data_IF_099267878343
#
_entry.id   IF_099267878343
#
_cell.length_a   1.000
_cell.length_b   1.000
_cell.length_c   1.000
_cell.angle_alpha   90.00
_cell.angle_beta   90.00
_cell.angle_gamma   90.00
#
_symmetry.space_group_name_H-M   'P 1'
#
loop_
_entity.id
_entity.type
_entity.pdbx_description
1 polymer ?
#
# COMPACT_ATOMS: atom_id res chain seq x y z
N UNK A 1 41.56 -9.89 -52.06
CA UNK A 1 41.57 -10.04 -50.86
C UNK A 1 41.66 -9.06 -49.94
N UNK A 2 39.95 -8.61 -49.39
CA UNK A 2 39.34 -7.20 -48.87
C UNK A 2 39.28 -7.60 -47.69
N UNK A 3 40.19 -7.19 -46.81
CA UNK A 3 40.14 -6.92 -45.34
C UNK A 3 39.50 -5.97 -44.83
N UNK A 4 38.62 -5.51 -44.38
CA UNK A 4 37.84 -4.39 -43.95
C UNK A 4 38.30 -4.57 -42.35
N UNK A 5 38.85 -3.26 -42.31
CA UNK A 5 39.24 -3.27 -40.96
C UNK A 5 37.95 -1.89 -39.81
N UNK A 6 37.02 -3.47 -39.02
CA UNK A 6 35.97 -2.33 -38.42
C UNK A 6 36.27 -1.46 -37.48
N UNK A 7 36.42 -0.14 -37.46
CA UNK A 7 36.48 0.83 -36.68
C UNK A 7 35.75 0.35 -35.38
N UNK A 8 36.38 0.28 -34.23
CA UNK A 8 35.69 0.69 -32.91
C UNK A 8 34.89 2.16 -32.73
N UNK A 9 33.88 1.88 -31.92
CA UNK A 9 32.95 3.81 -31.88
C UNK A 9 34.29 4.01 -30.30
N UNK A 10 34.29 5.43 -30.79
CA UNK A 10 34.68 6.37 -29.92
C UNK A 10 33.73 6.29 -28.27
N UNK A 11 34.29 6.56 -27.41
CA UNK A 11 33.31 6.57 -26.42
C UNK A 11 32.85 8.73 -26.34
N UNK A 12 31.41 8.47 -26.33
CA UNK A 12 30.59 9.43 -25.71
C UNK A 12 31.38 10.61 -24.84
N UNK A 13 31.39 11.54 -25.08
CA UNK A 13 32.01 12.97 -23.79
C UNK A 13 30.81 13.43 -23.48
N UNK A 14 30.12 13.11 -22.74
CA UNK A 14 29.50 13.75 -22.33
C UNK A 14 29.78 15.10 -21.53
N UNK A 15 28.96 15.92 -22.93
CA UNK A 15 29.13 17.72 -22.28
C UNK A 15 28.40 17.86 -21.39
N UNK A 16 29.20 18.70 -19.90
CA UNK A 16 28.18 18.99 -18.77
C UNK A 16 27.60 20.48 -19.36
N UNK A 17 26.44 20.23 -19.71
CA UNK A 17 25.65 21.27 -19.55
C UNK A 17 25.33 22.70 -18.33
N UNK A 18 25.58 23.64 -19.08
CA UNK A 18 25.91 24.46 -17.59
C UNK A 18 24.13 24.72 -17.10
N UNK A 19 24.26 25.57 -16.07
CA UNK A 19 23.08 26.03 -15.00
C UNK A 19 21.94 26.87 -15.61
N UNK A 20 20.95 26.82 -15.96
CA UNK A 20 20.18 27.57 -16.65
C UNK A 20 20.07 29.14 -15.50
N UNK A 21 20.11 29.86 -15.96
CA UNK A 21 20.17 31.42 -15.09
C UNK A 21 18.93 32.10 -15.40
N UNK A 22 17.75 31.60 -14.64
CA UNK A 22 16.46 33.07 -15.19
C UNK A 22 16.57 34.05 -14.58
N UNK A 23 16.67 34.60 -16.14
CA UNK A 23 16.43 35.90 -16.12
C UNK A 23 14.83 36.47 -15.99
N UNK A 24 14.22 37.53 -15.10
CA UNK A 24 13.16 37.52 -15.42
C UNK A 24 13.40 38.96 -16.48
N UNK A 25 12.86 39.09 -17.24
CA UNK A 25 12.35 40.19 -18.47
C UNK A 25 10.92 41.01 -18.31
N UNK A 26 10.79 41.90 -17.32
CA UNK A 26 9.47 42.88 -17.32
C UNK A 26 9.44 43.58 -18.99
N UNK A 27 8.66 43.01 -19.64
CA UNK A 27 8.01 44.72 -20.35
C UNK A 27 6.83 44.07 -20.89
N UNK A 28 5.82 45.31 -20.29
CA UNK A 28 4.76 45.91 -21.23
C UNK A 28 4.43 45.87 -22.48
N UNK A 29 3.43 44.72 -22.43
CA UNK A 29 2.35 45.53 -23.36
C UNK A 29 0.98 45.98 -22.27
N UNK A 30 0.28 47.19 -22.52
CA UNK A 30 -0.56 48.06 -22.37
C UNK A 30 -1.84 47.98 -23.61
N UNK A 31 -3.21 48.09 -23.10
CA UNK A 31 -4.08 48.70 -23.54
C UNK A 31 -5.35 48.11 -23.44
N UNK A 32 -5.81 49.07 -22.42
CA UNK A 32 -7.20 49.60 -22.92
C UNK A 32 -8.76 48.70 -23.50
N UNK A 33 -9.96 48.45 -22.80
CA UNK A 33 -10.82 49.53 -22.24
C UNK A 33 -12.01 48.01 -21.67
N UNK A 34 -12.79 48.50 -21.29
CA UNK A 34 -13.42 49.06 -20.43
C UNK A 34 -14.47 48.77 -19.22
N UNK A 35 -14.77 49.93 -18.28
CA UNK A 35 -16.07 50.11 -17.15
C UNK A 35 -17.13 48.38 -16.69
N UNK A 36 -17.24 48.27 -15.84
CA UNK A 36 -18.30 48.71 -14.73
C UNK A 36 -18.06 48.79 -13.65
N UNK A 37 -18.47 49.70 -13.04
CA UNK A 37 -18.11 50.01 -11.52
C UNK A 37 -19.02 49.04 -10.33
N UNK A 38 -18.83 48.76 -9.39
CA UNK A 38 -19.47 47.87 -8.03
C UNK A 38 -18.78 48.72 -6.46
N UNK A 39 -18.69 49.87 -6.03
CA UNK A 39 -18.30 50.36 -4.90
C UNK A 39 -18.70 49.37 -3.55
N UNK A 40 -17.85 48.61 -2.83
CA UNK A 40 -18.19 48.86 -1.52
C UNK A 40 -16.79 48.23 -0.59
N UNK A 41 -16.09 48.95 -0.19
CA UNK A 41 -15.73 49.88 0.79
C UNK A 41 -15.88 49.07 2.60
N UNK A 42 -14.92 49.29 2.86
CA UNK A 42 -14.64 49.12 4.96
C UNK A 42 -14.72 47.56 5.42
N UNK A 43 -14.19 47.41 5.66
CA UNK A 43 -12.61 47.99 6.63
C UNK A 43 -11.33 47.08 7.29
N UNK A 44 -10.11 47.15 7.13
CA UNK A 44 -9.77 47.43 7.99
C UNK A 44 -9.61 46.83 9.56
N UNK A 45 -8.91 45.91 9.53
CA UNK A 45 -7.84 45.88 11.40
C UNK A 45 -6.22 45.01 11.22
N UNK A 46 -5.53 45.65 10.80
CA UNK A 46 -4.22 45.01 11.47
C UNK A 46 -4.30 44.71 13.03
N UNK A 47 -4.07 43.88 13.38
CA UNK A 47 -2.74 43.90 14.61
C UNK A 47 -1.81 42.65 14.35
N UNK A 48 -0.77 43.04 14.07
CA UNK A 48 0.67 42.64 14.73
C UNK A 48 1.06 42.26 15.89
N UNK A 49 1.39 41.53 16.90
CA UNK A 49 2.56 41.69 17.64
C UNK A 49 3.27 40.23 17.95
N UNK A 50 4.27 40.19 17.35
CA UNK A 50 5.44 38.94 18.17
C UNK A 50 5.33 38.03 19.27
N UNK A 51 6.23 37.00 18.93
CA UNK A 51 7.44 36.79 19.91
C UNK A 51 7.11 35.58 20.92
N UNK A 52 8.33 34.28 20.68
CA UNK A 52 9.13 33.65 21.44
C UNK A 52 8.61 32.89 22.75
N UNK A 53 9.79 31.88 22.98
CA UNK A 53 10.25 31.75 23.70
C UNK A 53 9.43 30.26 24.69
N UNK A 54 9.88 28.94 24.72
CA UNK A 54 11.04 28.44 25.40
C UNK A 54 10.13 27.21 26.29
N UNK A 55 11.66 26.10 26.11
CA UNK A 55 11.46 24.79 25.97
C UNK A 55 11.25 24.91 27.74
N UNK A 56 10.63 23.45 27.86
CA UNK A 56 10.00 23.05 28.95
C UNK A 56 11.29 21.53 29.55
N UNK A 57 12.12 21.32 29.56
CA UNK A 57 12.74 20.30 30.07
C UNK A 57 11.87 19.77 31.53
N UNK A 58 11.17 18.78 31.49
CA UNK A 58 10.90 17.83 32.91
C UNK A 58 11.76 16.85 33.03
N UNK A 59 12.54 17.17 34.33
CA UNK A 59 13.44 16.43 34.95
C UNK A 59 12.63 15.57 36.29
N UNK A 60 11.40 14.57 35.65
CA UNK A 60 11.71 14.36 37.47
C UNK A 60 12.42 12.94 37.56
N UNK A 61 13.38 12.27 39.19
CA UNK A 61 14.20 11.53 39.32
C UNK A 61 13.61 11.41 40.72
N UNK A 62 14.36 10.35 41.71
CA UNK A 62 13.86 9.84 42.59
C UNK A 62 12.93 9.26 42.35
N UNK A 63 13.30 7.61 43.20
CA UNK A 63 13.50 6.97 44.08
C UNK A 63 12.36 6.53 45.38
N UNK A 64 11.81 5.69 45.35
CA UNK A 64 12.84 4.06 45.89
C UNK A 64 12.10 3.16 46.54
N UNK A 65 12.63 1.55 46.95
CA UNK A 65 12.14 1.00 47.41
C UNK A 65 10.90 -0.21 47.50
N UNK A 66 11.75 -1.26 47.28
CA UNK A 66 11.69 -2.50 48.06
C UNK A 66 10.02 -2.86 48.68
N UNK A 67 9.47 -3.85 48.48
CA UNK A 67 9.78 -5.50 49.24
C UNK A 67 8.39 -6.02 49.00
N UNK A 68 8.76 -7.51 48.74
CA UNK A 68 8.11 -8.76 49.01
C UNK A 68 6.47 -8.60 49.32
N UNK A 69 6.03 -9.68 48.20
CA UNK A 69 5.07 -10.78 49.10
C UNK A 69 5.61 -12.26 48.36
N UNK A 70 5.82 -13.47 48.27
CA UNK A 70 5.25 -14.56 47.99
C UNK A 70 4.23 -14.97 48.40
N UNK A 71 2.87 -14.62 47.81
CA UNK A 71 1.84 -15.66 47.72
C UNK A 71 1.89 -16.70 46.14
N UNK A 72 1.33 -17.56 47.25
CA UNK A 72 1.14 -18.87 46.34
C UNK A 72 0.73 -18.98 45.17
N UNK A 73 1.25 -19.59 43.98
CA UNK A 73 0.57 -20.35 43.47
C UNK A 73 -0.78 -21.19 43.61
N UNK A 74 -1.76 -20.57 43.50
CA UNK A 74 -3.33 -21.86 42.99
C UNK A 74 -3.71 -21.96 41.20
N UNK A 75 -3.17 -23.02 40.89
CA UNK A 75 -3.26 -22.70 39.49
C UNK A 75 -4.67 -23.14 38.89
N UNK A 76 -5.63 -21.60 38.84
CA UNK A 76 -6.59 -21.19 38.26
C UNK A 76 -6.77 -21.02 37.00
N UNK A 77 -5.37 -20.74 36.12
CA UNK A 77 -4.91 -20.21 34.58
C UNK A 77 -5.51 -20.64 33.60
N UNK A 78 -5.63 -22.65 33.78
CA UNK A 78 -6.12 -23.05 33.22
C UNK A 78 -7.45 -23.75 32.53
N UNK A 79 -8.32 -23.27 33.41
CA UNK A 79 -10.16 -23.28 33.64
C UNK A 79 -10.86 -22.13 33.04
N UNK A 80 -9.80 -21.44 33.56
CA UNK A 80 -11.10 -19.83 32.83
C UNK A 80 -10.59 -19.56 31.31
N UNK A 81 -9.27 -19.93 30.68
CA UNK A 81 -8.80 -19.42 29.73
C UNK A 81 -9.67 -20.53 28.05
N UNK A 82 -10.42 -21.10 28.21
CA UNK A 82 -11.33 -21.75 26.88
C UNK A 82 -12.24 -21.40 26.67
N UNK A 83 -13.03 -20.93 27.68
CA UNK A 83 -14.69 -20.08 27.51
C UNK A 83 -14.22 -18.92 27.23
N UNK A 84 -13.49 -18.12 27.76
CA UNK A 84 -13.44 -16.77 27.29
C UNK A 84 -13.05 -16.48 26.08
N UNK A 85 -11.54 -17.03 25.51
CA UNK A 85 -11.77 -16.72 24.42
C UNK A 85 -12.47 -16.50 22.84
N UNK A 86 -13.69 -17.63 23.15
CA UNK A 86 -15.18 -17.32 21.63
C UNK A 86 -15.37 -15.93 22.11
N UNK A 87 -16.07 -15.80 22.99
CA UNK A 87 -17.07 -14.67 23.66
C UNK A 87 -15.83 -13.06 23.21
N UNK A 88 -14.67 -13.57 23.58
CA UNK A 88 -13.77 -12.11 23.30
C UNK A 88 -13.85 -11.77 22.02
N UNK A 89 -13.62 -13.17 20.94
CA UNK A 89 -13.62 -12.80 19.60
C UNK A 89 -14.98 -12.31 19.25
N UNK A 90 -16.51 -12.72 19.59
CA UNK A 90 -17.45 -12.15 19.25
C UNK A 90 -17.66 -10.69 19.62
N UNK A 91 -16.76 -10.22 20.39
CA UNK A 91 -17.06 -9.19 20.97
C UNK A 91 -15.93 -7.75 20.24
N UNK A 92 -14.90 -8.81 19.68
CA UNK A 92 -14.19 -7.80 18.68
C UNK A 92 -14.35 -7.34 17.44
N UNK A 93 -15.06 -8.82 17.05
CA UNK A 93 -15.71 -8.28 15.99
C UNK A 93 -17.01 -8.13 15.92
N UNK A 94 -17.73 -7.61 17.04
CA UNK A 94 -18.77 -6.83 16.62
C UNK A 94 -18.44 -5.31 17.02
N UNK A 95 -17.07 -4.93 18.00
CA UNK A 95 -17.01 -3.32 18.37
C UNK A 95 -16.01 -3.12 16.94
N UNK A 96 -15.16 -4.34 16.28
CA UNK A 96 -14.84 -3.88 15.45
C UNK A 96 -15.23 -3.60 13.55
N UNK A 97 -16.89 -4.08 13.75
CA UNK A 97 -17.60 -3.69 13.31
C UNK A 97 -18.26 -2.38 12.80
N UNK A 98 -18.29 -1.42 14.05
CA UNK A 98 -18.56 -0.44 14.54
C UNK A 98 -18.44 1.07 13.23
N UNK A 99 -18.04 1.37 12.05
CA UNK A 99 -17.92 2.53 11.42
C UNK A 99 -17.37 1.74 10.12
N UNK A 100 -15.92 1.83 10.17
CA UNK A 100 -15.35 1.44 8.83
C UNK A 100 -15.39 0.26 7.88
N UNK A 101 -15.73 -0.86 8.67
CA UNK A 101 -16.01 -2.34 8.88
C UNK A 101 -17.35 -2.88 7.68
N UNK A 102 -17.96 -2.87 7.84
CA UNK A 102 -19.43 -2.62 6.99
C UNK A 102 -18.64 -2.47 5.50
N UNK A 103 -18.30 -1.20 5.43
CA UNK A 103 -18.48 -0.71 4.10
C UNK A 103 -17.07 -1.33 3.01
N UNK A 104 -15.99 -1.60 4.25
CA UNK A 104 -15.06 -2.41 3.70
C UNK A 104 -15.18 -3.67 3.25
N UNK A 105 -16.18 -4.38 4.75
CA UNK A 105 -16.40 -5.68 3.97
C UNK A 105 -16.99 -5.79 2.73
N UNK A 106 -18.41 -5.04 2.80
CA UNK A 106 -19.25 -5.34 1.63
C UNK A 106 -18.62 -4.68 0.20
N UNK A 107 -17.77 -3.89 0.16
CA UNK A 107 -16.48 -3.75 -1.03
C UNK A 107 -15.68 -4.89 -1.15
N UNK A 108 -15.21 -5.78 -0.22
CA UNK A 108 -14.13 -7.12 0.14
C UNK A 108 -15.24 -8.12 -0.55
N UNK A 109 -16.63 -8.13 -0.65
CA UNK A 109 -17.28 -8.94 -1.68
C UNK A 109 -16.91 -9.31 -3.21
N UNK A 110 -16.76 -10.70 -3.37
CA UNK A 110 -17.13 -10.93 -4.88
C UNK A 110 -18.51 -10.12 -5.32
N UNK A 111 -18.03 -9.41 -6.84
CA UNK A 111 -19.35 -8.92 -7.30
C UNK A 111 -20.71 -10.00 -7.40
N UNK A 112 -20.28 -11.24 -7.60
CA UNK A 112 -21.60 -12.44 -7.58
C UNK A 112 -22.30 -12.14 -6.25
N UNK A 113 -21.45 -12.12 -4.79
CA UNK A 113 -21.93 -12.45 -3.68
C UNK A 113 -22.60 -10.58 -3.27
N UNK A 114 -22.06 -9.44 -3.85
CA UNK A 114 -22.66 -8.47 -4.23
C UNK A 114 -24.52 -7.92 -4.48
N UNK A 115 -24.07 -8.57 -5.79
CA UNK A 115 -25.30 -9.02 -6.56
C UNK A 115 -26.34 -9.90 -6.04
N UNK A 116 -25.83 -10.83 -5.54
CA UNK A 116 -26.94 -11.44 -4.36
C UNK A 116 -27.53 -11.04 -3.11
N UNK A 117 -26.74 -10.11 -2.99
CA UNK A 117 -26.92 -9.16 -1.59
C UNK A 117 -28.11 -8.08 -2.30
N UNK A 118 -27.75 -7.71 -2.73
CA UNK A 118 -29.01 -6.66 -3.98
C UNK A 118 -30.26 -7.27 -3.82
N UNK A 119 -30.14 -8.41 -4.59
CA UNK A 119 -31.11 -9.57 -4.69
C UNK A 119 -32.18 -9.81 -3.74
N UNK A 120 -31.34 -10.11 -2.46
CA UNK A 120 -31.47 -10.59 -1.16
C UNK A 120 -32.78 -9.04 -0.15
N UNK A 121 -31.51 -8.04 -0.60
CA UNK A 121 -32.91 -6.73 0.23
C UNK A 121 -33.95 -6.86 -0.85
N UNK A 122 -33.63 -6.53 -2.09
CA UNK A 122 -34.90 -6.43 -3.06
C UNK A 122 -36.35 -6.88 -2.15
N UNK A 123 -36.06 -8.42 -2.12
CA UNK A 123 -37.07 -9.62 -1.89
C UNK A 123 -37.26 -9.11 -0.43
N UNK A 124 -36.59 -8.61 0.53
CA UNK A 124 -36.92 -8.90 2.08
C UNK A 124 -37.87 -6.92 1.92
N UNK A 125 -37.43 -6.25 1.36
CA UNK A 125 -38.07 -4.85 1.13
C UNK A 125 -39.56 -4.85 0.45
N UNK A 126 -39.29 -5.55 -0.66
CA UNK A 126 -40.56 -6.42 -1.28
C UNK A 126 -41.66 -7.29 -0.27
N UNK A 127 -40.72 -7.58 0.62
CA UNK A 127 -42.30 -8.33 1.48
C UNK A 127 -42.64 -7.77 2.41
N UNK A 128 -42.00 -6.68 3.28
CA UNK A 128 -42.53 -5.59 4.06
C UNK A 128 -42.99 -4.99 3.51
N UNK A 129 -42.88 -4.16 2.40
CA UNK A 129 -44.05 -3.56 1.40
C UNK A 129 -45.29 -3.94 1.93
N UNK A 130 -45.07 -5.63 1.55
CA UNK A 130 -46.39 -6.16 0.62
C UNK A 130 -47.35 -6.62 1.94
N UNK A 131 -46.19 -6.75 3.33
CA UNK A 131 -46.79 -7.18 4.72
C UNK A 131 -47.57 -5.52 4.99
N UNK A 132 -46.97 -4.69 4.82
CA UNK A 132 -47.76 -3.22 5.00
C UNK A 132 -48.95 -2.98 4.10
N UNK A 133 -48.80 -3.51 3.15
CA UNK A 133 -50.49 -3.12 2.48
C UNK A 133 -51.42 -4.18 3.06
N UNK A 134 -50.77 -5.59 3.52
CA UNK A 134 -51.71 -5.96 4.02
C UNK A 134 -52.25 -6.03 5.11
N UNK A 135 -51.75 -4.94 6.30
CA UNK A 135 -51.77 -4.47 7.24
C UNK A 135 -53.07 -3.37 7.01
N UNK A 136 -52.84 -2.64 5.92
CA UNK A 136 -53.36 -1.49 5.40
C UNK A 136 -54.76 -1.59 4.75
N UNK A 137 -55.28 -2.80 3.91
CA UNK A 137 -56.09 -3.07 2.87
C UNK A 137 -57.39 -3.98 4.20
N UNK A 138 -58.18 -3.81 3.98
CA UNK A 138 -59.38 -3.87 4.91
C UNK A 138 -59.98 -5.39 3.79
N UNK A 139 -59.98 -5.92 2.92
CA UNK A 139 -60.38 -7.26 2.82
C UNK A 139 -59.74 -8.25 2.36
N UNK A 140 -59.65 -9.48 2.85
CA UNK A 140 -59.32 -10.43 2.72
C UNK A 140 -58.77 -11.39 1.66
N UNK A 141 -57.51 -10.90 1.11
CA UNK A 141 -57.17 -11.54 -0.27
C UNK A 141 -56.03 -12.30 0.12
N UNK A 142 -55.11 -13.53 -0.99
CA UNK A 142 -54.48 -14.18 -0.57
C UNK A 142 -52.76 -13.40 -0.03
N UNK A 143 -52.06 -13.70 0.88
CA UNK A 143 -51.24 -12.97 1.45
C UNK A 143 -49.61 -13.12 -0.04
N UNK A 144 -50.03 -14.75 -0.60
CA UNK A 144 -48.79 -14.00 -1.97
C UNK A 144 -48.87 -13.00 -2.66
N UNK A 145 -50.65 -12.43 -3.12
CA UNK A 145 -50.55 -11.57 -3.62
C UNK A 145 -50.42 -10.31 -3.30
N UNK A 146 -50.21 -10.03 -2.15
CA UNK A 146 -50.10 -8.73 -1.30
C UNK A 146 -48.39 -8.79 -1.40
N UNK A 147 -47.82 -9.88 -0.98
CA UNK A 147 -46.28 -9.66 -1.37
C UNK A 147 -46.12 -9.40 -2.78
N UNK A 148 -46.67 -9.79 -4.06
CA UNK A 148 -46.56 -9.49 -5.71
C UNK A 148 -46.80 -8.33 -5.41
N UNK A 149 -47.73 -7.43 -4.87
CA UNK A 149 -48.09 -6.38 -5.12
C UNK A 149 -46.80 -5.32 -4.36
N UNK A 150 -46.60 -5.31 -3.34
CA UNK A 150 -45.33 -5.18 -2.73
C UNK A 150 -43.88 -4.99 -3.71
N UNK A 151 -43.64 -6.37 -4.12
CA UNK A 151 -42.89 -5.86 -5.40
C UNK A 151 -42.84 -5.26 -6.75
N UNK A 152 -44.44 -5.57 -7.36
CA UNK A 152 -44.73 -4.49 -8.53
C UNK A 152 -45.05 -3.30 -8.10
N UNK A 153 -45.17 -2.81 -6.75
CA UNK A 153 -44.90 -1.02 -6.34
C UNK A 153 -43.63 -0.60 -6.49
N UNK A 154 -42.54 -1.69 -6.08
CA UNK A 154 -40.92 -1.42 -6.58
C UNK A 154 -40.77 -1.06 -7.37
N UNK A 155 -41.21 -1.45 -8.14
CA UNK A 155 -41.18 -1.64 -9.91
C UNK A 155 -41.62 -0.15 -10.79
N UNK A 156 -42.50 0.54 -9.59
CA UNK A 156 -43.65 1.47 -10.08
C UNK A 156 -44.85 1.03 -11.12
N UNK A 157 -45.25 -0.15 -11.58
CA UNK A 157 -45.52 -1.21 -12.20
C UNK A 157 -46.76 -0.12 -12.29
N UNK A 158 -47.80 0.31 -13.43
CA UNK A 158 -49.08 1.11 -13.52
C UNK A 158 -50.16 -0.31 -13.26
N UNK A 159 -49.80 -1.19 -13.28
CA UNK A 159 -50.67 -2.22 -12.71
C UNK A 159 -51.80 -2.30 -11.39
N UNK A 160 -51.19 -1.87 -10.71
CA UNK A 160 -51.62 -1.83 -9.02
C UNK A 160 -52.09 0.25 -9.10
N UNK A 161 -53.23 0.23 -8.44
CA UNK A 161 -53.60 1.77 -8.05
C UNK A 161 -54.04 1.34 -6.83
N UNK A 162 -53.74 2.36 -6.02
CA UNK A 162 -54.32 2.26 -4.49
C UNK A 162 -55.43 3.02 -4.25
N UNK A 163 -56.58 1.80 -3.80
CA UNK A 163 -57.83 2.70 -3.42
C UNK A 163 -57.85 3.31 -2.02
N UNK A 164 -57.39 2.55 -1.16
CA UNK A 164 -57.26 3.51 0.14
C UNK A 164 -56.40 4.42 0.44
N UNK A 165 -56.82 5.29 1.55
CA UNK A 165 -55.67 6.08 1.40
C UNK A 165 -54.43 5.88 2.81
N UNK A 166 -55.02 4.54 3.45
CA UNK A 166 -53.75 4.05 4.13
C UNK A 166 -52.65 3.09 2.75
N UNK A 167 -53.17 2.40 1.94
CA UNK A 167 -52.61 2.30 0.96
C UNK A 167 -51.41 3.51 -0.14
N UNK A 168 -52.29 4.16 0.20
CA UNK A 168 -51.63 5.84 -0.77
C UNK A 168 -50.77 5.81 0.42
N UNK A 169 -50.86 5.79 1.78
CA UNK A 169 -49.42 6.55 2.66
C UNK A 169 -48.89 5.10 2.72
N UNK A 170 -48.71 3.94 2.53
CA UNK A 170 -47.91 3.20 2.50
C UNK A 170 -47.31 3.12 1.13
N UNK A 171 -47.68 3.33 0.20
CA UNK A 171 -46.90 3.11 -0.85
C UNK A 171 -46.10 4.58 -0.80
N UNK A 172 -46.00 5.77 0.01
CA UNK A 172 -45.45 6.71 -0.52
C UNK A 172 -43.80 6.32 0.45
N UNK A 173 -44.31 5.80 1.83
CA UNK A 173 -43.29 5.53 2.51
C UNK A 173 -42.15 4.55 2.02
N UNK A 174 -43.25 3.59 1.25
CA UNK A 174 -41.99 2.40 1.11
C UNK A 174 -41.48 2.56 -0.50
N UNK A 175 -41.97 3.88 -1.29
CA UNK A 175 -41.46 4.36 -2.20
C UNK A 175 -40.08 5.26 -1.65
N UNK A 176 -40.12 5.92 -0.94
CA UNK A 176 -39.58 6.55 -0.15
C UNK A 176 -38.39 5.83 0.34
N UNK A 177 -38.66 4.89 0.93
CA UNK A 177 -37.50 3.75 1.63
C UNK A 177 -36.60 3.03 0.73
N UNK A 178 -37.77 2.66 -0.35
CA UNK A 178 -37.12 2.20 -1.50
C UNK A 178 -36.13 2.64 -2.25
N UNK A 179 -36.12 4.30 -3.23
CA UNK A 179 -35.09 4.82 -3.60
C UNK A 179 -34.06 5.28 -2.64
N UNK A 180 -34.09 5.21 -0.90
CA UNK A 180 -32.93 5.37 -0.11
C UNK A 180 -32.49 4.26 -0.15
N UNK A 181 -32.73 2.82 -0.23
CA UNK A 181 -31.70 1.82 -0.20
C UNK A 181 -31.59 1.55 -2.14
N UNK A 182 -31.82 2.06 -2.88
CA UNK A 182 -31.19 1.96 -4.21
C UNK A 182 -29.96 2.81 -3.90
N UNK A 183 -30.41 4.05 -3.54
CA UNK A 183 -29.04 4.95 -3.61
C UNK A 183 -28.01 4.66 -2.53
N UNK A 184 -28.27 3.59 -1.93
CA UNK A 184 -27.18 3.30 -1.10
C UNK A 184 -26.50 2.38 -1.58
N UNK A 185 -27.35 1.47 -2.09
CA UNK A 185 -26.53 0.41 -3.10
C UNK A 185 -26.02 0.78 -4.38
N UNK A 186 -26.43 1.47 -5.04
CA UNK A 186 -25.75 2.00 -6.06
C UNK A 186 -24.38 2.95 -5.75
N UNK A 187 -24.82 3.90 -4.67
CA UNK A 187 -22.83 4.18 -3.88
C UNK A 187 -21.94 2.90 -3.46
N UNK A 188 -22.35 2.01 -3.72
CA UNK A 188 -21.91 0.85 -2.88
C UNK A 188 -21.29 0.07 -3.87
N UNK A 189 -22.23 0.22 -5.31
CA UNK A 189 -21.59 -0.65 -6.55
C UNK A 189 -20.65 0.58 -7.41
N UNK A 190 -20.82 1.93 -7.39
CA UNK A 190 -20.17 2.84 -7.55
C UNK A 190 -18.60 2.72 -7.14
N UNK A 191 -18.77 2.88 -5.43
CA UNK A 191 -17.26 2.92 -4.77
C UNK A 191 -16.31 1.21 -4.92
N UNK A 192 -17.42 0.54 -5.45
CA UNK A 192 -16.48 -0.63 -5.63
C UNK A 192 -16.05 -0.63 -7.31
N UNK A 193 -16.42 -0.25 -8.26
CA UNK A 193 -16.09 0.13 -9.07
C UNK A 193 -14.97 1.14 -9.35
N UNK A 194 -15.43 2.29 -8.66
CA UNK A 194 -13.90 2.80 -7.83
C UNK A 194 -12.60 2.12 -7.27
N UNK A 195 -12.40 1.19 -6.49
CA UNK A 195 -11.91 0.21 -5.67
C UNK A 195 -11.27 -0.42 -7.06
N UNK A 196 -10.11 -0.11 -7.39
CA UNK A 196 -9.37 -0.77 -8.52
C UNK A 196 -8.48 -1.53 -7.53
N UNK A 197 -8.07 -3.64 -7.72
CA UNK A 197 -7.46 -4.27 -7.11
C UNK A 197 -5.73 -3.11 -7.78
N UNK A 198 -5.01 -3.43 -7.18
CA UNK A 198 -3.60 -3.36 -6.86
C UNK A 198 -2.92 -3.64 -8.22
N UNK A 199 -2.56 -2.97 -9.25
CA UNK A 199 -2.04 -3.37 -10.71
C UNK A 199 -0.41 -3.66 -10.47
N UNK A 200 0.32 -3.34 -9.42
CA UNK A 200 1.55 -3.56 -9.49
C UNK A 200 1.87 -5.07 -8.41
N UNK A 201 2.64 -5.78 -9.51
CA UNK A 201 3.34 -7.17 -8.56
C UNK A 201 4.94 -6.78 -8.13
N UNK A 202 4.70 -6.89 -7.07
CA UNK A 202 6.19 -6.35 -6.39
C UNK A 202 7.23 -8.57 -6.94
N UNK A 203 8.63 -8.54 -6.46
CA UNK A 203 8.94 -9.63 -6.90
C UNK A 203 9.03 -10.47 -4.89
N UNK A 204 8.74 -11.90 -5.09
CA UNK A 204 9.07 -12.57 -3.84
C UNK A 204 10.25 -11.97 -2.71
N UNK A 205 11.20 -11.76 -3.74
CA UNK A 205 12.79 -11.52 -2.98
C UNK A 205 13.27 -10.38 -3.24
N UNK A 206 14.02 -10.11 -2.12
CA UNK A 206 14.60 -8.86 -2.33
C UNK A 206 16.45 -9.20 -2.29
N UNK A 207 17.22 -8.48 -3.38
CA UNK A 207 18.70 -8.77 -3.68
C UNK A 207 19.22 -7.64 -2.52
N UNK A 208 20.26 -8.47 -2.30
CA UNK A 208 21.57 -7.46 -1.76
C UNK A 208 22.67 -8.12 -2.89
N UNK A 209 23.16 -6.96 -3.07
CA UNK A 209 24.15 -6.81 -4.30
C UNK A 209 25.41 -6.06 -3.62
N UNK A 210 26.68 -6.89 -3.20
CA UNK A 210 27.68 -5.54 -3.15
C UNK A 210 28.18 -5.18 -4.34
N UNK A 211 28.56 -3.19 -4.19
CA UNK A 211 28.76 -2.44 -5.35
C UNK A 211 30.29 -3.01 -5.63
N UNK A 212 31.34 -2.80 -7.03
CA UNK A 212 32.25 -2.49 -6.77
C UNK A 212 33.15 -1.48 -6.21
N UNK A 213 34.16 -1.78 -5.75
CA UNK A 213 34.92 -0.93 -5.20
C UNK A 213 35.19 0.49 -5.47
N UNK A 214 35.24 0.86 -7.12
CA UNK A 214 34.80 1.80 -7.66
C UNK A 214 33.88 2.82 -7.20
N UNK A 215 32.73 2.44 -6.79
CA UNK A 215 31.47 2.96 -6.38
C UNK A 215 31.07 2.69 -4.70
N UNK A 216 32.44 2.66 -4.09
CA UNK A 216 32.38 2.75 -2.65
C UNK A 216 32.84 1.33 -1.76
N UNK A 217 32.11 0.29 -2.08
CA UNK A 217 32.24 -0.93 -2.19
C UNK A 217 30.75 -1.47 -1.06
N UNK A 218 29.84 -0.43 -0.98
CA UNK A 218 28.95 -0.50 -0.38
C UNK A 218 27.86 -1.53 -0.84
N UNK A 219 26.99 -2.22 0.22
CA UNK A 219 25.89 -2.87 -0.20
C UNK A 219 24.50 -2.22 -0.83
N UNK A 220 23.88 -2.69 -2.06
CA UNK A 220 22.94 -1.88 -2.63
C UNK A 220 21.85 -3.29 -2.08
N UNK A 221 20.44 -2.75 -1.79
CA UNK A 221 19.56 -3.58 -1.79
C UNK A 221 18.56 -3.16 -2.71
N UNK A 222 18.57 -3.97 -3.92
CA UNK A 222 17.33 -3.79 -4.58
C UNK A 222 16.19 -4.38 -4.47
N UNK A 223 14.90 -3.84 -5.20
CA UNK A 223 14.00 -4.58 -5.16
C UNK A 223 13.28 -4.53 -6.54
N UNK A 224 12.39 -5.44 -6.65
CA UNK A 224 11.91 -5.33 -8.53
C UNK A 224 10.11 -5.38 -8.19
N UNK A 225 9.60 -3.98 -9.36
CA UNK A 225 8.18 -4.36 -8.93
C UNK A 225 7.68 -3.89 -10.86
N UNK A 226 6.79 -4.64 -10.95
CA UNK A 226 6.03 -4.96 -12.26
C UNK A 226 4.63 -4.14 -12.52
N UNK A 227 4.77 -3.21 -12.99
CA UNK A 227 2.74 -2.50 -13.30
C UNK A 227 2.75 -2.91 -14.26
N UNK A 228 1.28 -4.04 -13.67
CA UNK A 228 0.52 -5.02 -15.25
C UNK A 228 -0.49 -4.16 -15.88
N UNK A 229 -1.30 -2.97 -15.31
CA UNK A 229 -1.56 -2.24 -16.17
C UNK A 229 -0.56 -1.69 -17.70
N UNK A 230 -1.72 -1.58 -18.75
CA UNK A 230 -1.03 -1.01 -19.82
C UNK A 230 -0.34 0.45 -19.84
N UNK A 231 -1.26 1.38 -19.17
CA UNK A 231 -1.15 2.64 -18.85
C UNK A 231 -0.22 2.63 -17.80
N UNK A 232 0.80 4.07 -18.18
CA UNK A 232 2.28 4.38 -17.64
C UNK A 232 1.73 4.89 -16.03
N UNK A 233 2.69 4.80 -15.29
CA UNK A 233 2.44 5.31 -14.47
C UNK A 233 3.62 6.04 -14.05
N UNK A 234 2.76 7.81 -13.80
CA UNK A 234 3.24 9.52 -13.86
C UNK A 234 4.17 9.97 -12.36
N UNK A 235 4.91 10.12 -12.06
CA UNK A 235 5.17 10.76 -11.00
C UNK A 235 4.97 9.69 -9.58
N UNK A 236 5.82 8.83 -9.61
CA UNK A 236 5.60 7.77 -8.58
C UNK A 236 6.57 8.04 -7.38
N UNK A 237 5.70 8.22 -6.54
CA UNK A 237 5.83 8.03 -5.01
C UNK A 237 6.84 6.42 -4.34
N UNK A 238 7.65 6.25 -4.60
CA UNK A 238 7.93 5.15 -4.01
C UNK A 238 8.76 5.16 -1.88
N UNK A 239 7.73 4.56 -1.19
CA UNK A 239 8.59 4.66 -0.18
C UNK A 239 8.43 3.26 0.64
N UNK A 240 10.07 3.35 0.40
CA UNK A 240 10.33 2.06 1.14
C UNK A 240 10.38 1.93 3.09
N UNK A 241 10.05 1.20 3.81
CA UNK A 241 10.79 1.55 5.06
C UNK A 241 10.51 -0.15 5.64
N UNK A 242 11.39 -0.03 7.09
CA UNK A 242 11.43 -1.27 7.35
C UNK A 242 10.65 -1.19 9.31
N UNK A 243 10.70 -2.36 9.81
CA UNK A 243 10.06 -2.58 10.90
C UNK A 243 11.23 -3.55 11.82
N UNK A 244 11.44 -2.59 12.91
CA UNK A 244 12.59 -3.23 13.75
C UNK A 244 12.24 -3.78 15.06
N UNK A 245 12.35 -4.10 15.85
CA UNK A 245 12.39 -4.48 17.13
C UNK A 245 13.48 -4.18 17.88
N UNK A 246 13.03 -2.95 18.76
CA UNK A 246 14.17 -2.12 20.22
C UNK A 246 13.95 -2.72 21.03
N UNK A 247 14.63 -3.41 21.45
CA UNK A 247 14.58 -3.18 23.44
C UNK A 247 14.79 -2.78 24.00
N UNK A 248 14.16 -1.84 24.64
CA UNK A 248 14.04 -0.88 25.69
C UNK A 248 14.20 -1.20 27.07
N UNK A 249 14.40 -0.36 27.86
CA UNK A 249 14.41 -0.19 29.44
C UNK A 249 13.02 -0.82 29.89
N UNK A 250 12.26 -0.56 29.39
CA UNK A 250 10.55 -0.85 29.75
C UNK A 250 10.38 -1.65 28.45
N UNK A 251 11.17 -2.57 27.92
CA UNK A 251 10.35 -3.82 27.18
C UNK A 251 10.80 -3.63 25.75
N UNK A 252 10.68 -4.66 24.95
CA UNK A 252 10.57 -4.32 23.60
C UNK A 252 9.32 -3.81 22.46
N UNK A 253 9.62 -3.14 22.12
CA UNK A 253 8.86 -1.61 21.56
C UNK A 253 9.36 -1.94 19.56
N UNK A 254 8.53 -1.97 18.62
CA UNK A 254 8.45 -1.54 17.00
C UNK A 254 8.86 -0.49 16.77
N UNK A 255 9.58 -0.03 16.03
CA UNK A 255 9.95 0.96 15.30
C UNK A 255 9.83 0.75 13.45
N UNK A 256 9.25 1.28 13.22
CA UNK A 256 9.35 1.63 11.83
C UNK A 256 10.28 3.18 11.25
N UNK A 257 11.26 2.82 10.17
CA UNK A 257 12.02 3.81 9.82
C UNK A 257 11.88 3.80 8.14
N UNK A 258 12.06 4.95 7.94
CA UNK A 258 12.08 5.05 6.34
C UNK A 258 13.70 4.75 5.63
N UNK A 259 13.54 4.26 4.47
CA UNK A 259 14.83 3.67 3.78
C UNK A 259 14.37 4.70 2.26
N UNK A 260 15.72 5.59 1.92
CA UNK A 260 16.13 6.06 1.35
C UNK A 260 16.36 5.52 0.34
N UNK A 261 15.30 5.63 -0.99
CA UNK A 261 15.81 5.19 -2.73
C UNK A 261 16.52 6.24 -2.94
N UNK A 262 17.12 5.22 -3.82
CA UNK A 262 17.98 6.13 -4.69
C UNK A 262 17.87 5.67 -6.34
N UNK A 263 16.57 6.50 -6.10
CA UNK A 263 15.56 7.02 -7.57
C UNK A 263 14.40 7.91 -7.81
N UNK A 264 14.40 8.82 -8.38
CA UNK A 264 13.57 9.27 -8.86
C UNK A 264 12.74 9.54 -10.51
N UNK A 265 11.88 8.88 -10.82
CA UNK A 265 11.52 9.12 -12.29
C UNK A 265 10.20 9.15 -12.68
N UNK A 266 10.01 10.31 -13.58
CA UNK A 266 8.60 11.12 -13.59
C UNK A 266 8.05 10.05 -14.04
N UNK A 267 8.54 8.88 -15.08
CA UNK A 267 7.37 8.20 -15.39
C UNK A 267 8.02 6.54 -15.26
N UNK A 268 7.29 5.33 -14.45
CA UNK A 268 7.50 4.49 -14.35
C UNK A 268 7.19 3.33 -15.83
N UNK A 269 8.44 2.01 -16.09
CA UNK A 269 8.01 2.12 -17.28
C UNK A 269 7.70 0.41 -16.48
N UNK A 270 6.81 -0.67 -17.59
CA UNK A 270 6.47 -1.58 -17.11
C UNK A 270 7.27 -2.40 -15.90
N UNK A 271 8.15 -2.54 -15.80
CA UNK A 271 9.05 -3.16 -14.77
C UNK A 271 10.17 -2.05 -14.47
N UNK A 272 10.45 -2.16 -13.39
CA UNK A 272 11.23 -1.28 -12.43
C UNK A 272 11.79 -1.78 -11.45
N UNK A 273 13.52 -0.78 -11.19
CA UNK A 273 14.33 -1.74 -10.04
C UNK A 273 14.58 -0.12 -9.60
N UNK A 274 14.28 -0.38 -8.07
CA UNK A 274 14.64 0.83 -7.00
C UNK A 274 15.35 -0.23 -6.14
N UNK A 275 16.50 1.18 -5.73
CA UNK A 275 17.48 0.84 -4.67
C UNK A 275 18.08 1.52 -3.79
N UNK A 276 18.33 1.26 -2.56
CA UNK A 276 18.69 1.81 -0.97
C UNK A 276 19.91 1.24 -1.27
N UNK A 277 20.75 2.26 -1.30
CA UNK A 277 22.39 2.18 -0.37
C UNK A 277 22.50 1.78 0.79
N UNK A 278 23.16 0.63 1.71
CA UNK A 278 23.63 0.62 3.01
C UNK A 278 24.81 1.53 3.14
N UNK A 279 24.48 2.74 2.85
CA UNK A 279 25.79 3.77 3.49
C UNK A 279 25.86 3.58 4.67
N UNK A 280 26.44 4.74 5.63
CA UNK A 280 26.96 5.13 6.71
C UNK A 280 25.32 6.16 7.27
N UNK A 281 24.83 6.30 6.33
CA UNK A 281 23.50 6.84 7.37
C UNK A 281 22.38 6.06 7.27
N UNK A 282 22.36 4.86 6.43
CA UNK A 282 21.41 3.68 5.99
C UNK A 282 21.43 2.84 7.49
N UNK A 283 20.24 2.68 8.42
CA UNK A 283 19.67 1.83 9.47
C UNK A 283 20.56 0.23 9.22
N UNK A 284 20.44 -0.09 8.18
CA UNK A 284 21.36 -1.42 8.45
C UNK A 284 22.92 -1.30 8.18
N UNK A 285 23.23 -0.30 7.93
CA UNK A 285 25.00 -0.41 8.45
C UNK A 285 25.44 -0.87 9.36
N UNK A 286 26.61 -1.56 9.01
CA UNK A 286 27.45 -2.19 10.21
C UNK A 286 28.89 -1.67 9.65
N UNK A 287 29.56 -0.73 10.92
CA UNK A 287 30.69 -0.56 10.75
C UNK A 287 32.00 -1.78 11.11
N UNK A 288 31.01 -2.50 11.26
CA UNK A 288 32.35 -4.10 11.80
C UNK A 288 33.49 -4.50 10.72
N UNK A 289 34.29 -4.14 10.64
CA UNK A 289 35.26 -4.53 9.53
C UNK A 289 35.37 -5.91 8.93
N UNK A 290 34.71 -7.07 10.29
CA UNK A 290 34.86 -8.42 9.98
C UNK A 290 33.54 -8.74 9.22
N UNK A 291 32.50 -7.79 8.84
CA UNK A 291 31.84 -8.06 8.18
C UNK A 291 31.84 -7.12 6.67
N UNK A 292 32.14 -8.15 5.64
CA UNK A 292 32.69 -7.77 4.64
C UNK A 292 31.49 -7.31 3.47
N UNK A 293 29.89 -7.33 3.99
CA UNK A 293 28.97 -7.17 3.49
C UNK A 293 28.63 -5.76 4.34
N UNK A 294 28.83 -5.00 5.54
CA UNK A 294 28.77 -3.63 6.09
C UNK A 294 27.34 -3.39 6.25
N UNK A 295 26.48 -4.50 6.42
CA UNK A 295 25.51 -4.55 6.74
C UNK A 295 25.03 -5.59 8.05
N UNK A 296 24.08 -5.02 8.78
CA UNK A 296 23.67 -6.10 9.44
C UNK A 296 22.16 -5.75 9.84
N UNK A 297 20.63 -6.84 9.95
CA UNK A 297 19.87 -6.67 9.51
C UNK A 297 18.92 -7.15 11.11
N UNK A 298 20.11 -7.06 12.22
CA UNK A 298 19.45 -7.36 13.17
C UNK A 298 18.32 -6.82 14.01
N UNK A 299 17.25 -7.46 14.51
CA UNK A 299 15.80 -6.85 14.89
C UNK A 299 15.12 -6.69 13.48
N UNK A 300 15.56 -6.70 12.75
CA UNK A 300 14.74 -6.24 11.47
C UNK A 300 13.35 -7.47 11.68
N UNK A 301 12.18 -7.24 11.44
CA UNK A 301 11.09 -7.99 11.43
C UNK A 301 10.84 -7.99 10.17
N UNK A 302 10.40 -6.82 9.15
CA UNK A 302 9.83 -6.85 7.73
C UNK A 302 10.20 -5.90 7.06
N UNK A 303 10.39 -5.53 6.06
CA UNK A 303 11.21 -4.20 5.16
C UNK A 303 9.24 -4.42 4.21
N UNK A 304 8.95 -3.33 4.34
CA UNK A 304 7.70 -2.59 3.64
C UNK A 304 8.16 -1.84 2.60
N UNK A 305 7.48 -1.39 1.49
CA UNK A 305 7.69 -1.01 0.18
C UNK A 305 6.07 -0.23 -0.25
N UNK A 306 5.71 0.27 -0.26
CA UNK A 306 4.65 1.48 -0.75
C UNK A 306 5.01 2.18 -2.06
N UNK A 307 3.85 2.00 -3.33
CA UNK A 307 4.45 2.64 -4.61
C UNK A 307 2.51 3.28 -4.57
N UNK A 308 2.97 4.61 -4.79
CA UNK A 308 2.10 5.28 -5.50
C UNK A 308 2.26 5.92 -6.72
N UNK A 309 1.36 6.81 -7.40
CA UNK A 309 1.47 7.68 -8.52
C UNK A 309 -0.16 7.88 -9.53
N UNK A 310 0.53 8.86 -10.31
CA UNK A 310 -0.97 8.96 -10.94
C UNK A 310 -1.01 8.37 -12.88
N UNK A 311 -1.94 7.42 -12.90
CA UNK A 311 -2.04 7.07 -14.02
C UNK A 311 -3.17 7.34 -14.96
N UNK A 312 -3.52 7.47 -16.00
CA UNK A 312 -4.35 7.58 -17.18
C UNK A 312 -5.33 8.07 -17.10
N UNK A 313 -5.83 6.92 -16.04
CA UNK A 313 -7.03 6.90 -15.21
C UNK A 313 -7.78 6.96 -13.57
N UNK A 314 -6.51 6.92 -12.84
CA UNK A 314 -6.40 7.72 -11.48
C UNK A 314 -5.59 8.20 -10.94
N UNK A 315 -6.05 8.84 -9.33
CA UNK A 315 -4.84 9.78 -8.67
C UNK A 315 -4.75 8.45 -7.68
N UNK A 316 -3.51 8.07 -7.40
CA UNK A 316 -3.00 7.25 -5.94
C UNK A 316 -2.77 5.84 -5.67
N UNK A 317 -2.28 5.27 -4.52
CA UNK A 317 -1.76 4.37 -4.60
C UNK A 317 -2.04 2.73 -5.21
N UNK A 318 -1.00 2.54 -5.65
CA UNK A 318 -0.99 1.52 -6.93
C UNK A 318 -0.86 0.10 -5.78
N UNK A 319 0.11 0.25 -5.25
CA UNK A 319 0.39 -0.90 -4.70
C UNK A 319 1.44 -0.97 -3.67
N UNK A 320 1.61 -2.29 -2.40
CA UNK A 320 2.32 -2.37 -1.72
C UNK A 320 2.75 -3.92 -1.73
N UNK A 321 3.91 -4.00 -0.68
CA UNK A 321 4.71 -5.31 -0.50
C UNK A 321 5.33 -5.31 0.76
N UNK A 322 5.30 -6.42 1.29
CA UNK A 322 6.06 -6.96 2.77
C UNK A 322 6.98 -7.76 2.66
N UNK A 323 8.38 -7.82 2.97
CA UNK A 323 9.28 -9.22 2.78
C UNK A 323 9.69 -9.53 4.45
N UNK A 324 10.01 -10.88 4.87
CA UNK A 324 10.74 -11.37 6.14
C UNK A 324 12.28 -11.17 5.42
N UNK A 325 13.03 -11.35 6.67
CA UNK A 325 14.63 -11.69 6.20
C UNK A 325 15.04 -13.01 5.79
N UNK A 326 14.22 -13.67 6.01
CA UNK A 326 14.20 -14.71 4.92
C UNK A 326 13.56 -14.67 3.26
N UNK A 327 13.04 -13.85 2.84
CA UNK A 327 13.05 -13.26 1.47
C UNK A 327 14.39 -12.57 1.11
N UNK A 328 15.06 -11.92 1.72
CA UNK A 328 16.60 -11.50 1.48
C UNK A 328 17.40 -11.97 0.81
N UNK A 329 17.82 -12.24 -0.47
CA UNK A 329 19.10 -12.79 -0.59
C UNK A 329 20.48 -12.05 -0.94
N UNK A 330 21.35 -12.62 -0.05
CA UNK A 330 22.85 -11.98 -0.57
C UNK A 330 23.42 -12.56 -1.84
N UNK A 331 24.31 -11.64 -2.47
CA UNK A 331 25.03 -11.95 -3.77
C UNK A 331 24.31 -12.53 -4.35
N UNK A 332 22.69 -11.73 -4.85
CA UNK A 332 22.11 -12.19 -6.29
C UNK A 332 21.99 -11.10 -6.70
N UNK A 333 21.05 -11.36 -8.42
CA UNK A 333 20.89 -9.96 -8.81
C UNK A 333 19.63 -10.67 -9.85
N UNK A 334 18.55 -9.53 -10.31
CA UNK A 334 17.84 -10.02 -10.79
C UNK A 334 18.09 -10.11 -12.11
N UNK A 335 17.45 -10.96 -12.95
CA UNK A 335 17.57 -11.11 -14.37
C UNK A 335 17.42 -9.77 -15.41
N UNK A 336 17.85 -9.44 -16.10
CA UNK A 336 17.40 -8.66 -16.79
C UNK A 336 16.30 -9.17 -17.74
N UNK A 337 15.15 -9.22 -17.30
CA UNK A 337 13.75 -9.12 -18.39
C UNK A 337 13.26 -8.23 -19.42
N UNK A 338 14.14 -7.77 -19.98
CA UNK A 338 13.73 -7.30 -21.51
C UNK A 338 14.81 -7.66 -22.30
N UNK A 339 14.19 -8.53 -23.06
CA UNK A 339 14.75 -9.39 -24.28
C UNK A 339 14.74 -8.47 -25.34
N UNK A 340 15.82 -8.64 -25.68
CA UNK A 340 15.86 -8.24 -27.22
C UNK A 340 15.92 -9.21 -27.91
N UNK A 341 14.24 -9.64 -28.28
CA UNK A 341 14.18 -10.52 -29.62
C UNK A 341 13.91 -10.09 -30.78
N UNK A 342 14.89 -10.17 -31.67
CA UNK A 342 14.34 -9.84 -33.06
C UNK A 342 13.77 -8.10 -33.11
N UNK A 343 14.45 -7.39 -32.88
CA UNK A 343 14.00 -5.62 -33.19
C UNK A 343 12.47 -5.81 -31.97
N UNK A 344 11.65 -6.89 -32.19
CA UNK A 344 10.38 -6.32 -30.89
C UNK A 344 11.15 -6.64 -29.69
N UNK A 345 10.25 -4.99 -28.94
CA UNK A 345 10.76 -5.19 -27.13
C UNK A 345 9.65 -6.29 -26.82
N UNK A 346 9.57 -7.47 -26.78
CA UNK A 346 9.11 -8.36 -25.78
C UNK A 346 8.91 -7.55 -24.46
N UNK A 347 7.37 -7.41 -24.25
CA UNK A 347 7.66 -6.95 -22.76
C UNK A 347 7.29 -8.01 -21.66
N UNK A 348 8.28 -8.16 -21.15
CA UNK A 348 8.08 -9.06 -19.61
C UNK A 348 7.65 -9.92 -19.59
N UNK A 349 7.87 -11.18 -19.62
CA UNK A 349 7.62 -12.57 -18.79
C UNK A 349 7.83 -12.65 -17.29
N UNK A 350 6.29 -12.14 -16.74
CA UNK A 350 6.43 -12.06 -15.14
C UNK A 350 6.51 -13.51 -14.62
N UNK A 351 7.12 -14.78 -15.22
CA UNK A 351 7.50 -15.92 -14.76
C UNK A 351 8.38 -16.08 -14.43
N UNK A 352 9.93 -15.26 -14.82
CA UNK A 352 10.59 -15.13 -14.46
C UNK A 352 11.29 -14.22 -13.69
N UNK A 353 10.72 -13.94 -12.41
CA UNK A 353 10.75 -13.42 -10.93
C UNK A 353 11.71 -14.07 -10.08
N UNK A 354 12.49 -15.40 -10.84
CA UNK A 354 13.08 -16.17 -10.15
C UNK A 354 14.78 -15.50 -9.93
N UNK A 355 15.29 -15.54 -8.89
CA UNK A 355 16.79 -15.01 -8.19
C UNK A 355 17.39 -15.69 -9.44
N UNK A 356 18.69 -15.12 -9.65
CA UNK A 356 19.96 -15.77 -10.59
C UNK A 356 20.94 -15.37 -9.60
N UNK A 357 21.63 -16.85 -9.35
CA UNK A 357 23.28 -16.38 -8.36
C UNK A 357 23.88 -15.69 -9.07
N UNK A 358 24.72 -14.19 -8.45
CA UNK A 358 25.26 -13.14 -9.13
C UNK A 358 26.59 -13.78 -10.15
N UNK A 359 26.94 -15.08 -9.93
CA UNK A 359 28.09 -15.44 -11.00
C UNK A 359 27.54 -15.56 -12.05
N UNK A 360 26.52 -16.17 -12.11
CA UNK A 360 25.36 -16.63 -13.48
C UNK A 360 24.46 -15.37 -14.29
N UNK A 361 24.71 -14.21 -13.44
CA UNK A 361 24.05 -12.99 -14.02
C UNK A 361 25.25 -12.21 -15.41
N UNK A 362 26.11 -11.97 -14.39
CA UNK A 362 27.43 -11.56 -15.09
C UNK A 362 27.46 -12.55 -16.38
N UNK A 363 27.97 -13.86 -16.28
CA UNK A 363 27.86 -14.73 -17.39
C UNK A 363 26.64 -14.73 -18.72
N UNK A 364 25.52 -14.20 -18.16
CA UNK A 364 24.59 -14.27 -19.02
C UNK A 364 24.56 -12.75 -20.15
N UNK A 365 25.23 -11.67 -19.10
CA UNK A 365 26.12 -10.95 -19.83
C UNK A 365 27.18 -10.61 -20.43
N UNK A 366 28.00 -11.51 -20.42
CA UNK A 366 29.34 -11.86 -21.41
C UNK A 366 30.25 -11.53 -20.66
N UNK A 367 30.14 -11.18 -19.31
CA UNK A 367 31.35 -10.70 -18.30
C UNK A 367 31.56 -11.49 -17.87
N UNK A 368 32.98 -11.47 -17.61
CA UNK A 368 34.06 -12.80 -17.07
C UNK A 368 34.11 -12.53 -15.56
N UNK A 369 33.97 -13.46 -14.49
CA UNK A 369 34.39 -13.05 -13.47
C UNK A 369 35.69 -12.44 -13.25
N UNK A 370 36.58 -13.19 -13.81
CA UNK A 370 38.13 -12.92 -13.94
C UNK A 370 38.41 -10.99 -14.09
N UNK A 371 37.47 -10.58 -14.63
CA UNK A 371 37.99 -9.50 -15.49
C UNK A 371 37.47 -8.30 -13.91
N UNK A 372 36.98 -8.78 -12.80
CA UNK A 372 36.51 -8.05 -11.70
C UNK A 372 37.07 -7.99 -10.93
N UNK A 373 38.21 -9.19 -10.25
CA UNK A 373 39.17 -9.43 -9.24
C UNK A 373 38.44 -9.57 -8.06
N UNK A 374 37.30 -10.04 -7.58
CA UNK A 374 36.56 -10.61 -6.27
C UNK A 374 36.82 -12.05 -5.71
N UNK A 375 37.22 -11.80 -4.31
CA UNK A 375 37.13 -12.43 -4.07
C UNK A 375 36.22 -14.06 -3.23
N UNK A 376 36.30 -14.98 -3.26
CA UNK A 376 34.69 -16.35 -3.40
C UNK A 376 34.20 -16.79 -2.19
N UNK A 377 35.19 -16.36 -0.67
CA UNK A 377 34.34 -16.81 0.18
C UNK A 377 33.03 -16.15 1.07
N UNK A 378 32.31 -15.20 0.68
CA UNK A 378 30.88 -14.34 1.14
C UNK A 378 29.97 -15.10 1.74
N UNK A 379 29.43 -16.65 1.57
CA UNK A 379 28.07 -17.16 2.09
C UNK A 379 27.75 -17.43 3.34
N UNK A 380 28.87 -17.73 4.63
CA UNK A 380 28.52 -18.47 5.98
C UNK A 380 28.38 -17.79 6.91
N UNK A 381 28.48 -16.23 6.94
CA UNK A 381 29.20 -15.65 8.05
C UNK A 381 28.04 -14.20 8.29
N UNK A 382 27.05 -14.19 7.53
CA UNK A 382 25.63 -13.45 7.91
C UNK A 382 24.82 -13.49 8.60
N UNK A 383 24.37 -14.98 8.37
CA UNK A 383 23.62 -16.06 9.08
C UNK A 383 23.92 -16.43 10.25
N UNK A 384 25.09 -17.05 10.69
CA UNK A 384 25.42 -17.31 11.67
C UNK A 384 25.24 -16.71 13.25
N UNK A 385 24.01 -16.03 13.34
CA UNK A 385 23.72 -15.38 14.70
C UNK A 385 23.09 -16.47 15.27
N UNK A 386 23.57 -17.06 16.49
CA UNK A 386 22.51 -17.93 17.29
C UNK A 386 21.10 -17.44 17.62
N UNK A 387 21.22 -15.96 17.82
CA UNK A 387 19.43 -15.53 17.72
C UNK A 387 19.07 -15.43 16.95
N UNK A 388 19.34 -15.35 15.66
CA UNK A 388 18.37 -15.26 14.47
C UNK A 388 17.58 -16.69 14.29
N UNK A 389 18.74 -17.50 14.97
CA UNK A 389 17.67 -19.18 14.49
C UNK A 389 16.41 -19.14 15.37
N UNK A 390 17.17 -18.99 16.71
CA UNK A 390 15.49 -18.87 17.80
C UNK A 390 14.53 -18.10 17.57
N UNK A 391 14.62 -16.97 16.96
CA UNK A 391 13.59 -16.01 16.52
C UNK A 391 12.84 -16.99 15.03
N UNK A 392 13.68 -18.03 14.80
CA UNK A 392 12.94 -18.75 13.52
C UNK A 392 12.46 -20.23 13.95
N UNK A 393 13.07 -20.30 15.10
CA UNK A 393 12.91 -21.83 15.93
C UNK A 393 11.07 -21.77 16.59
N UNK A 394 10.61 -20.38 16.99
CA UNK A 394 9.71 -20.19 17.62
C UNK A 394 8.04 -20.01 17.06
N UNK A 395 8.25 -20.37 15.69
CA UNK A 395 7.26 -20.68 14.72
C UNK A 395 7.13 -22.11 14.37
N UNK A 396 6.66 -22.55 15.51
CA UNK A 396 5.74 -24.08 15.08
C UNK A 396 4.08 -23.60 15.06
N UNK A 397 3.61 -24.44 14.28
CA UNK A 397 2.25 -24.32 13.87
C UNK A 397 1.35 -24.59 15.03
#
# INVERSE_FOLDING_TARGET
MDTSVVSLPQPVVWLETPPYSTKTDDSVMGSSTDSLEGNSSLDDEAHEILDTESHKVITVGHQENTLRSRASFIDLSKAGSVLNRRQIKGVKFLVKLQENTVHDLLLGLRWYGLLGLVVVFYVIVSGISGLLLFVAHETPVSTFEYWYRGFMQLLISPAFTPETNGEKAVIMISCFLGSMVVLVLFGLVWSKFSSRDSSCVFADKVMLQQLPPVMGGYTMMTFRFAHMQSAQLMCPDIRCSFLKRVEMAGGARVFQESLDIFDSTPVLPPQYFFSHVINETSPFFDPNPANPAHCNFRGCLRLMVAIGGWDAEQTHHVGSSDWGLHDVILDAAFMPSMNSIAGTINFCNFSKFTPIPYEASWAALGVTRKSIGLPPQFIEKCYDDPNVRESLSGSEC
#
